data_IF_973343415283
#
_entry.id   IF_973343415283
#
_cell.length_a   1.000
_cell.length_b   1.000
_cell.length_c   1.000
_cell.angle_alpha   90.00
_cell.angle_beta   90.00
_cell.angle_gamma   90.00
#
_symmetry.space_group_name_H-M   'P 1'
#
loop_
_entity.id
_entity.type
_entity.pdbx_description
1 polymer ?
#
# COMPACT_ATOMS: atom_id res chain seq x y z
N UNK A 1 5.52 -7.51 -5.46
CA UNK A 1 5.26 -8.74 -5.12
C UNK A 1 4.13 -8.77 -4.01
N UNK A 2 3.43 -7.53 -3.97
CA UNK A 2 2.04 -6.98 -3.12
C UNK A 2 1.25 -7.96 -3.19
N UNK A 3 0.27 -8.77 -2.07
CA UNK A 3 -1.01 -9.75 -1.66
C UNK A 3 -2.08 -8.35 -2.61
N UNK A 4 -2.79 -9.28 -3.60
CA UNK A 4 -4.20 -8.90 -3.92
C UNK A 4 -5.00 -9.68 -4.40
N UNK A 5 -6.47 -9.40 -4.17
CA UNK A 5 -7.59 -10.07 -4.50
C UNK A 5 -8.97 -9.53 -5.13
N UNK A 6 -9.60 -9.64 -5.22
CA UNK A 6 -10.85 -9.00 -6.18
C UNK A 6 -11.92 -10.32 -5.83
N UNK A 7 -13.26 -9.17 -5.62
CA UNK A 7 -14.58 -9.72 -5.14
C UNK A 7 -14.77 -9.97 -5.86
N UNK A 8 -16.40 -10.64 -5.42
CA UNK A 8 -17.47 -11.25 -6.62
C UNK A 8 -17.81 -9.59 -7.07
N UNK A 9 -17.84 -8.50 -6.93
CA UNK A 9 -18.93 -6.87 -7.32
C UNK A 9 -17.61 -6.50 -8.10
N UNK A 10 -16.42 -7.06 -8.47
CA UNK A 10 -15.32 -6.36 -9.17
C UNK A 10 -14.17 -5.59 -8.95
N UNK A 11 -14.20 -5.59 -7.18
CA UNK A 11 -13.55 -4.76 -6.56
C UNK A 11 -12.31 -4.90 -6.70
N UNK A 12 -11.12 -4.66 -7.38
CA UNK A 12 -9.40 -5.58 -6.71
C UNK A 12 -8.83 -4.54 -5.86
N UNK A 13 -8.90 -5.37 -5.02
CA UNK A 13 -7.67 -4.63 -3.65
C UNK A 13 -6.40 -5.14 -3.32
N UNK A 14 -5.74 -4.38 -2.95
CA UNK A 14 -4.05 -4.60 -2.68
C UNK A 14 -3.91 -4.29 -1.69
N UNK A 15 -2.45 -5.20 -0.54
CA UNK A 15 -2.42 -4.88 0.65
C UNK A 15 -1.47 -3.80 0.58
N UNK A 16 -1.87 -2.53 1.37
CA UNK A 16 -1.10 -1.59 1.48
C UNK A 16 0.02 -1.78 2.95
N UNK A 17 1.42 -1.76 2.57
CA UNK A 17 2.04 -1.73 3.63
C UNK A 17 2.34 -0.70 4.53
N UNK A 18 2.28 0.47 3.81
CA UNK A 18 2.82 1.61 4.42
C UNK A 18 1.75 1.93 5.46
N UNK A 19 0.06 1.45 4.98
CA UNK A 19 -0.79 2.04 5.85
C UNK A 19 -1.41 0.88 6.68
N UNK A 20 -0.32 0.17 7.65
CA UNK A 20 -0.71 -0.65 8.76
C UNK A 20 -1.16 -2.22 8.31
N UNK A 21 -0.32 -2.41 6.86
CA UNK A 21 -1.17 -3.70 6.19
C UNK A 21 -2.73 -3.75 6.05
N UNK A 22 -3.54 -3.03 6.04
CA UNK A 22 -4.86 -2.10 5.30
C UNK A 22 -5.15 -2.90 4.06
N UNK A 23 -6.09 -2.76 3.78
CA UNK A 23 -6.59 -3.47 2.29
C UNK A 23 -7.18 -1.68 1.64
N UNK A 24 -6.60 -1.73 0.37
CA UNK A 24 -6.80 -0.44 -0.17
C UNK A 24 -7.09 -1.09 -2.02
N UNK A 25 -8.86 -0.44 -2.27
CA UNK A 25 -8.97 -0.43 -3.66
C UNK A 25 -8.47 -0.29 -4.41
N UNK A 26 -7.75 -0.61 -5.79
CA UNK A 26 -6.89 -0.27 -6.45
C UNK A 26 -7.95 0.19 -7.88
N UNK A 27 -8.77 -1.10 -8.13
CA UNK A 27 -9.76 -1.04 -9.53
C UNK A 27 -11.15 -1.83 -9.10
N UNK A 28 -12.07 -1.08 -9.75
CA UNK A 28 -13.41 -1.48 -10.05
C UNK A 28 -13.31 -1.74 -11.28
N UNK A 29 -13.22 -3.56 -11.71
CA UNK A 29 -13.72 -3.98 -13.10
C UNK A 29 -15.01 -3.44 -13.71
N UNK A 30 -16.00 -3.40 -12.53
CA UNK A 30 -17.50 -2.88 -13.10
C UNK A 30 -17.56 -1.64 -14.21
N UNK A 31 -17.00 -0.45 -13.87
CA UNK A 31 -17.03 0.48 -14.41
C UNK A 31 -16.70 0.11 -15.78
N UNK A 32 -15.75 -0.46 -16.42
CA UNK A 32 -15.31 -1.05 -17.78
C UNK A 32 -16.60 -2.25 -18.28
N UNK A 33 -17.71 -2.68 -17.46
CA UNK A 33 -18.43 -3.54 -18.15
C UNK A 33 -19.84 -2.55 -18.69
N UNK A 34 -20.14 -3.18 -19.89
CA UNK A 34 -21.57 -2.57 -20.56
C UNK A 34 -22.78 -2.95 -19.79
N UNK A 35 -22.37 -4.38 -19.49
CA UNK A 35 -23.89 -4.50 -18.97
C UNK A 35 -23.60 -5.63 -17.48
N UNK A 36 -24.69 -6.01 -17.33
CA UNK A 36 -24.90 -6.84 -15.54
C UNK A 36 -24.24 -8.06 -15.67
N UNK A 37 -24.39 -8.85 -17.03
CA UNK A 37 -23.56 -10.15 -17.15
C UNK A 37 -22.53 -9.94 -17.83
N UNK A 38 -21.79 -8.79 -17.84
CA UNK A 38 -20.23 -8.28 -18.12
C UNK A 38 -19.25 -9.01 -17.30
N UNK A 39 -18.50 -9.27 -16.83
CA UNK A 39 -17.40 -9.75 -15.99
C UNK A 39 -16.42 -9.57 -16.46
N UNK A 40 -14.72 -9.46 -15.47
CA UNK A 40 -13.80 -9.48 -15.63
C UNK A 40 -13.18 -10.74 -14.97
N UNK A 41 -12.37 -11.39 -15.96
CA UNK A 41 -11.82 -12.74 -14.76
C UNK A 41 -10.47 -12.69 -14.32
N UNK A 42 -9.89 -12.43 -13.53
CA UNK A 42 -8.60 -11.61 -13.70
C UNK A 42 -7.41 -12.49 -13.85
N UNK A 43 -6.59 -12.43 -14.37
CA UNK A 43 -5.46 -13.31 -14.24
C UNK A 43 -3.76 -12.76 -14.18
N UNK A 44 -3.27 -11.28 -13.79
CA UNK A 44 -2.62 -10.91 -13.30
C UNK A 44 -2.41 -10.00 -12.90
N UNK A 45 -2.01 -9.12 -11.79
CA UNK A 45 -1.87 -7.72 -11.11
C UNK A 45 -0.06 -7.45 -11.28
N UNK A 46 0.23 -6.35 -12.06
CA UNK A 46 1.49 -5.88 -12.05
C UNK A 46 1.58 -4.37 -11.70
N UNK A 47 2.51 -4.07 -10.72
CA UNK A 47 2.59 -2.39 -9.84
C UNK A 47 3.62 -1.96 -11.08
N UNK A 48 4.79 -2.45 -11.70
CA UNK A 48 5.47 -1.67 -12.32
C UNK A 48 5.74 -2.35 -13.90
N UNK A 49 5.29 -1.88 -15.24
CA UNK A 49 4.21 -0.80 -15.07
C UNK A 49 3.23 -1.17 -14.76
N UNK A 50 2.36 -0.12 -14.28
CA UNK A 50 0.79 -0.44 -14.12
C UNK A 50 0.00 -1.25 -14.67
N UNK A 51 -0.29 -2.26 -14.43
CA UNK A 51 -1.37 -3.40 -15.43
C UNK A 51 -2.37 -4.13 -14.87
N UNK A 52 -3.15 -4.17 -14.49
CA UNK A 52 -4.50 -5.53 -14.32
C UNK A 52 -4.83 -6.41 -15.72
N UNK A 53 -4.13 -7.76 -15.79
CA UNK A 53 -4.29 -8.39 -16.82
C UNK A 53 -5.56 -9.24 -16.57
N UNK A 54 -6.47 -9.16 -17.37
CA UNK A 54 -8.06 -10.14 -17.25
C UNK A 54 -8.49 -10.20 -18.59
N UNK A 55 -9.30 -11.11 -18.50
CA UNK A 55 -10.02 -11.56 -19.76
C UNK A 55 -11.66 -11.46 -19.48
N UNK A 56 -11.80 -10.42 -20.55
CA UNK A 56 -13.41 -10.15 -20.72
C UNK A 56 -14.46 -11.27 -20.76
N UNK A 57 -15.42 -11.01 -20.42
CA UNK A 57 -16.60 -12.56 -20.13
C UNK A 57 -17.69 -11.44 -20.50
N UNK A 58 -18.56 -12.31 -21.34
CA UNK A 58 -19.77 -12.30 -21.81
C UNK A 58 -20.63 -13.27 -20.88
N UNK A 59 -21.63 -12.92 -20.45
CA UNK A 59 -22.89 -13.77 -19.95
C UNK A 59 -22.50 -14.59 -18.91
N UNK A 60 -21.25 -14.88 -18.64
CA UNK A 60 -20.61 -15.84 -17.16
C UNK A 60 -19.40 -14.81 -16.38
N UNK A 61 -18.83 -15.21 -15.59
CA UNK A 61 -18.32 -14.94 -14.27
C UNK A 61 -16.37 -15.35 -14.78
N UNK A 62 -16.48 -16.33 -16.06
CA UNK A 62 -15.08 -17.33 -16.49
C UNK A 62 -15.08 -17.22 -17.55
N UNK A 63 -13.82 -17.39 -18.59
CA UNK A 63 -14.36 -17.41 -20.16
C UNK A 63 -14.37 -18.83 -19.98
N UNK A 64 -14.88 -19.24 -21.41
CA UNK A 64 -14.73 -20.94 -21.98
C UNK A 64 -12.85 -21.10 -22.44
N UNK A 65 -12.84 -22.03 -22.48
CA UNK A 65 -11.34 -22.50 -22.41
C UNK A 65 -10.93 -22.38 -24.05
N UNK A 66 -12.12 -22.83 -25.01
CA UNK A 66 -11.60 -22.21 -26.34
C UNK A 66 -12.69 -21.48 -26.60
N UNK A 67 -12.82 -21.10 -28.05
CA UNK A 67 -11.26 -20.10 -28.76
C UNK A 67 -10.15 -19.78 -27.23
N UNK A 68 -8.92 -19.89 -27.07
CA UNK A 68 -8.45 -19.23 -26.40
C UNK A 68 -8.65 -17.88 -26.02
N UNK A 69 -9.07 -17.40 -24.77
CA UNK A 69 -9.45 -16.07 -24.72
C UNK A 69 -8.20 -14.96 -24.57
N UNK A 70 -8.51 -14.24 -25.28
CA UNK A 70 -8.06 -12.41 -25.25
C UNK A 70 -7.14 -11.82 -24.24
N UNK A 71 -6.13 -11.88 -23.15
CA UNK A 71 -6.34 -10.82 -22.30
C UNK A 71 -6.31 -9.08 -22.56
N UNK A 72 -7.23 -9.19 -21.63
CA UNK A 72 -7.13 -7.27 -21.75
C UNK A 72 -6.22 -6.57 -20.64
N UNK A 73 -5.92 -5.65 -20.63
CA UNK A 73 -5.33 -4.54 -19.83
C UNK A 73 -5.93 -3.29 -19.78
N UNK A 74 -6.53 -3.77 -17.99
CA UNK A 74 -7.46 -2.58 -17.56
C UNK A 74 -5.95 -1.32 -16.87
N UNK A 75 -6.48 -0.53 -16.78
CA UNK A 75 -5.62 0.62 -15.74
C UNK A 75 -6.03 0.28 -14.48
N UNK A 76 -5.65 0.54 -13.25
CA UNK A 76 -6.06 0.79 -12.01
C UNK A 76 -6.29 2.28 -11.83
N UNK A 77 -7.37 2.14 -10.71
CA UNK A 77 -8.25 3.30 -10.60
C UNK A 77 -8.34 3.28 -9.24
N UNK A 78 -7.73 4.44 -8.32
CA UNK A 78 -8.28 4.67 -6.88
C UNK A 78 -9.97 4.88 -6.75
N UNK A 79 -10.63 4.64 -5.82
CA UNK A 79 -11.88 5.25 -5.80
C UNK A 79 -12.25 6.70 -4.72
N UNK A 80 -11.03 7.47 -5.44
CA UNK A 80 -11.41 8.80 -5.18
C UNK A 80 -12.34 9.71 -5.40
N UNK A 81 -13.23 10.57 -4.41
CA UNK A 81 -14.04 11.53 -4.91
C UNK A 81 -13.73 12.55 -5.98
N UNK A 82 -14.86 12.76 -6.37
CA UNK A 82 -14.76 13.95 -7.43
C UNK A 82 -13.54 14.11 -8.62
N UNK A 83 -13.29 12.71 -9.09
CA UNK A 83 -12.14 12.42 -10.07
C UNK A 83 -12.28 12.89 -11.29
N UNK A 84 -13.70 13.53 -11.56
CA UNK A 84 -13.78 14.31 -12.88
C UNK A 84 -13.26 16.28 -12.50
N UNK A 85 -12.98 16.42 -11.54
CA UNK A 85 -12.68 17.70 -11.14
C UNK A 85 -10.43 17.38 -11.19
N UNK A 86 -9.90 18.30 -11.58
CA UNK A 86 -8.32 18.41 -11.78
C UNK A 86 -7.91 17.98 -10.68
N UNK A 87 -8.55 18.62 -9.44
CA UNK A 87 -7.64 18.11 -7.56
C UNK A 87 -8.48 16.70 -7.80
N UNK A 88 -9.13 16.33 -8.05
CA UNK A 88 -9.46 15.09 -7.60
C UNK A 88 -8.84 13.73 -8.52
N UNK A 89 -8.17 14.36 -9.75
CA UNK A 89 -7.39 13.40 -10.58
C UNK A 89 -6.16 13.35 -10.32
N UNK A 90 -5.35 14.81 -9.68
CA UNK A 90 -4.20 14.85 -9.35
C UNK A 90 -3.98 13.82 -7.97
N UNK A 91 -5.00 14.16 -7.02
CA UNK A 91 -5.25 13.11 -5.53
C UNK A 91 -5.20 11.61 -5.94
N UNK A 92 -6.01 11.49 -6.82
CA UNK A 92 -5.80 9.94 -7.53
C UNK A 92 -4.33 9.37 -7.82
N UNK A 93 -4.24 10.12 -8.47
CA UNK A 93 -2.63 9.63 -9.61
C UNK A 93 -1.44 9.98 -8.37
N UNK A 94 -1.73 10.79 -7.01
CA UNK A 94 -0.42 10.98 -6.38
C UNK A 94 -0.20 9.72 -5.56
N UNK A 95 -1.70 9.11 -4.50
CA UNK A 95 -1.83 8.25 -3.90
C UNK A 95 -1.83 6.50 -4.63
N UNK A 96 -2.38 6.56 -5.60
CA UNK A 96 -1.90 5.75 -6.55
C UNK A 96 -0.12 5.48 -7.23
N UNK A 97 0.31 6.39 -7.44
CA UNK A 97 1.56 5.97 -7.29
C UNK A 97 1.94 5.66 -6.08
N UNK A 98 1.80 6.54 -4.69
CA UNK A 98 2.58 6.05 -3.20
C UNK A 98 1.87 4.60 -3.20
N UNK A 99 0.55 4.09 -3.72
CA UNK A 99 0.54 2.55 -3.16
C UNK A 99 1.70 1.45 -3.95
N UNK A 100 1.73 1.94 -5.58
CA UNK A 100 2.38 1.21 -6.63
C UNK A 100 4.03 0.98 -6.42
N UNK A 101 4.08 2.23 -5.22
CA UNK A 101 5.62 1.95 -4.81
C UNK A 101 6.38 1.64 -3.37
N UNK A 102 5.00 1.39 -2.46
CA UNK A 102 4.96 0.89 -1.74
C UNK A 102 5.92 -0.65 -1.09
N UNK A 103 6.25 -1.29 -2.65
CA UNK A 103 6.73 -2.53 -2.50
C UNK A 103 8.49 -2.66 -2.69
N UNK A 104 8.62 -1.34 -2.96
CA UNK A 104 10.42 -0.65 -3.04
C UNK A 104 11.19 -1.24 -1.84
N UNK A 105 10.58 -0.27 -0.65
CA UNK A 105 10.54 -0.73 0.36
C UNK A 105 10.41 -1.77 1.70
N UNK A 106 9.76 -2.73 0.47
CA UNK A 106 9.62 -4.12 1.17
C UNK A 106 10.89 -4.71 0.94
N UNK A 107 10.99 -4.86 -1.10
CA UNK A 107 11.95 -5.20 -1.06
C UNK A 107 13.47 -4.94 -0.44
N UNK A 108 13.57 -3.73 -0.33
CA UNK A 108 14.73 -3.16 0.80
C UNK A 108 15.05 -3.90 1.51
N UNK A 109 14.46 -3.87 2.50
CA UNK A 109 14.00 -4.48 3.79
C UNK A 109 14.39 -6.34 3.83
N UNK A 110 13.99 -6.72 2.97
CA UNK A 110 14.40 -8.22 2.83
C UNK A 110 15.41 -8.66 1.74
N UNK A 111 16.56 -7.61 1.09
CA UNK A 111 17.41 -7.56 0.79
C UNK A 111 16.92 -8.47 -0.77
N UNK A 112 15.90 -8.22 -1.24
CA UNK A 112 15.69 -7.97 -2.47
C UNK A 112 16.53 -7.35 -3.58
N UNK A 113 16.46 -7.62 -4.85
CA UNK A 113 16.92 -6.50 -5.59
C UNK A 113 16.05 -5.87 -6.28
N UNK A 114 15.71 -4.37 -6.53
CA UNK A 114 15.53 -3.43 -6.76
C UNK A 114 16.32 -2.15 -7.44
N UNK A 115 15.55 -1.74 -8.75
CA UNK A 115 15.56 -1.12 -9.58
C UNK A 115 15.66 0.71 -8.94
N UNK A 116 16.68 1.00 -8.00
CA UNK A 116 16.27 2.26 -7.57
C UNK A 116 16.21 3.74 -8.25
N UNK A 117 16.29 3.65 -9.73
CA UNK A 117 16.21 4.53 -10.03
C UNK A 117 14.53 4.73 -10.81
N UNK A 118 14.22 3.16 -10.75
CA UNK A 118 12.64 3.41 -11.06
C UNK A 118 11.53 4.07 -9.49
N UNK A 119 12.53 3.74 -8.51
CA UNK A 119 12.06 4.35 -7.26
C UNK A 119 12.11 5.42 -7.25
N UNK A 120 13.53 6.23 -7.82
CA UNK A 120 13.48 7.88 -7.73
C UNK A 120 13.13 8.38 -8.47
N UNK A 121 12.54 8.00 -9.79
CA UNK A 121 11.42 8.52 -10.93
C UNK A 121 10.02 8.67 -11.00
N UNK A 122 9.38 7.84 -9.58
CA UNK A 122 7.90 7.45 -9.24
C UNK A 122 8.19 8.45 -7.84
N UNK A 123 9.28 8.84 -7.24
CA UNK A 123 9.31 9.65 -6.13
C UNK A 123 9.17 11.58 -6.97
N UNK A 124 10.13 11.35 -8.09
CA UNK A 124 9.89 12.58 -8.41
C UNK A 124 8.33 13.47 -8.87
N UNK A 125 7.70 12.05 -9.70
CA UNK A 125 6.62 11.98 -10.24
C UNK A 125 5.76 12.57 -8.82
N UNK A 126 5.28 11.88 -8.18
CA UNK A 126 4.88 11.82 -6.70
C UNK A 126 4.90 13.80 -5.95
N UNK A 127 6.56 14.49 -6.21
CA UNK A 127 6.25 15.96 -6.24
C UNK A 127 6.02 16.47 -6.90
N UNK A 128 5.89 16.07 -8.19
CA UNK A 128 5.39 17.05 -9.17
C UNK A 128 3.90 17.08 -9.02
N UNK A 129 3.25 16.04 -8.86
CA UNK A 129 1.89 16.15 -8.21
C UNK A 129 1.41 16.56 -7.27
N UNK A 130 2.56 16.96 -6.12
CA UNK A 130 2.12 17.57 -5.26
C UNK A 130 2.37 19.02 -5.80
N UNK A 131 3.31 19.49 -6.31
CA UNK A 131 3.65 20.93 -6.38
C UNK A 131 2.21 21.40 -7.39
N UNK A 132 2.02 20.55 -8.24
CA UNK A 132 0.82 21.12 -9.20
C UNK A 132 -0.76 21.37 -8.16
N UNK A 133 -0.59 20.39 -7.42
CA UNK A 133 -1.57 20.25 -6.22
C UNK A 133 -1.79 21.66 -5.18
N UNK A 134 -0.33 21.63 -4.63
CA UNK A 134 -0.24 22.86 -4.24
C UNK A 134 -0.59 24.50 -4.94
N UNK A 135 -0.04 24.62 -6.39
CA UNK A 135 -0.07 25.75 -7.00
C UNK A 135 -1.66 25.80 -7.65
N UNK A 136 -2.46 24.83 -7.52
CA UNK A 136 -4.17 24.90 -7.84
C UNK A 136 -4.71 25.46 -6.09
N UNK A 137 -4.41 25.01 -5.25
CA UNK A 137 -4.44 25.57 -3.70
C UNK A 137 -4.41 26.54 -3.58
N UNK A 138 -3.23 27.44 -3.89
CA UNK A 138 -3.06 28.65 -4.27
C UNK A 138 -3.65 29.65 -4.93
N UNK A 139 -3.70 29.36 -6.09
CA UNK A 139 -4.94 29.83 -7.11
C UNK A 139 -5.64 30.03 -6.39
N UNK A 140 -6.55 28.97 -5.89
CA UNK A 140 -7.55 28.92 -4.85
C UNK A 140 -7.73 30.00 -3.33
N UNK A 141 -6.91 30.48 -3.28
CA UNK A 141 -6.54 31.34 -1.81
C UNK A 141 -7.22 29.85 -0.82
N UNK A 142 -6.33 28.88 -1.01
CA UNK A 142 -6.67 27.78 0.18
C UNK A 142 -5.83 27.44 1.06
N UNK A 143 -5.10 28.67 1.48
CA UNK A 143 -3.36 28.82 2.11
C UNK A 143 -3.09 27.37 2.83
N UNK A 144 -4.49 27.04 4.19
CA UNK A 144 -3.77 26.40 4.73
C UNK A 144 -3.74 24.59 4.40
N UNK A 145 -4.51 24.75 3.04
CA UNK A 145 -4.42 22.87 2.19
C UNK A 145 -3.32 23.25 1.57
N UNK A 146 -2.50 24.59 1.08
CA UNK A 146 -1.10 24.91 0.80
C UNK A 146 -0.10 24.10 2.06
N UNK A 147 -0.33 24.37 3.28
CA UNK A 147 0.57 24.13 4.41
C UNK A 147 0.13 22.23 4.26
N UNK A 148 -1.39 21.64 4.26
CA UNK A 148 -0.92 20.07 3.87
C UNK A 148 -0.26 19.86 3.27
N UNK A 149 -0.57 19.89 1.71
CA UNK A 149 0.38 19.40 0.98
C UNK A 149 2.17 19.78 0.99
N UNK A 150 2.23 20.47 2.16
CA UNK A 150 4.00 20.74 2.13
C UNK A 150 4.34 19.63 2.69
N UNK A 151 3.13 19.57 4.08
CA UNK A 151 3.73 18.18 4.92
C UNK A 151 3.94 17.15 4.11
N UNK A 152 3.57 16.58 2.92
CA UNK A 152 3.85 15.58 2.11
C UNK A 152 5.17 15.86 1.34
N UNK A 153 5.53 17.16 0.95
CA UNK A 153 7.08 17.57 0.04
C UNK A 153 8.26 17.09 0.80
N UNK A 154 8.88 17.00 -0.04
CA UNK A 154 10.67 16.89 0.45
C UNK A 154 10.90 18.31 0.54
N UNK A 155 12.00 17.86 1.27
CA UNK A 155 12.76 19.83 1.40
C UNK A 155 13.34 20.85 0.05
N UNK A 156 13.38 19.79 -0.89
CA UNK A 156 13.71 20.81 -2.32
C UNK A 156 12.76 21.12 -2.60
N UNK A 157 11.41 20.14 -2.68
CA UNK A 157 10.01 20.35 -3.33
C UNK A 157 9.45 21.88 -2.18
N UNK A 158 9.23 21.56 -0.82
CA UNK A 158 9.22 22.70 0.14
C UNK A 158 9.68 24.22 -0.02
N UNK A 159 10.97 23.96 -0.64
CA UNK A 159 11.80 25.39 -1.13
C UNK A 159 11.37 25.89 -2.18
N UNK A 160 10.86 25.44 -2.93
CA UNK A 160 10.33 25.87 -4.43
C UNK A 160 8.89 26.06 -3.99
N UNK A 161 8.41 25.62 -3.29
CA UNK A 161 6.66 25.66 -2.90
C UNK A 161 6.71 27.29 -1.98
N UNK A 162 7.81 27.83 -1.21
CA UNK A 162 8.08 29.02 -0.56
C UNK A 162 8.27 29.70 -1.81
N UNK A 163 9.30 29.75 -2.29
CA UNK A 163 9.49 30.59 -3.82
C UNK A 163 8.10 30.87 -5.05
N UNK A 164 7.09 30.01 -4.67
CA UNK A 164 6.52 30.42 -5.34
C UNK A 164 5.14 30.85 -4.59
N UNK A 165 4.97 30.99 -3.38
CA UNK A 165 3.92 31.64 -2.52
C UNK A 165 4.79 32.46 -2.29
N UNK A 166 5.55 33.21 -2.35
CA UNK A 166 6.48 34.70 -2.00
C UNK A 166 6.28 35.45 -3.59
N UNK A 167 6.54 34.65 -5.03
CA UNK A 167 6.23 34.78 -6.09
C UNK A 167 4.17 35.65 -6.61
N UNK A 168 3.76 35.06 -5.64
CA UNK A 168 1.77 34.63 -5.78
C UNK A 168 1.55 35.82 -4.82
N UNK A 169 2.64 36.63 -3.55
CA UNK A 169 2.23 37.71 -3.00
C UNK A 169 1.46 37.22 -1.50
N UNK A 170 1.48 35.82 -1.36
CA UNK A 170 1.19 35.23 -0.23
C UNK A 170 2.24 35.33 0.66
N UNK A 171 2.32 36.15 1.36
CA UNK A 171 3.78 36.42 1.97
C UNK A 171 3.50 36.04 3.86
N UNK A 172 2.35 35.80 3.91
CA UNK A 172 2.28 34.73 5.15
C UNK A 172 2.22 33.30 5.26
N UNK A 173 1.65 33.09 3.89
CA UNK A 173 1.78 31.12 3.52
C UNK A 173 3.35 30.96 3.30
N UNK A 174 4.07 32.41 2.98
CA UNK A 174 5.52 31.99 2.69
C UNK A 174 6.85 31.62 3.98
N UNK A 175 6.26 32.62 4.65
CA UNK A 175 6.62 32.78 5.98
C UNK A 175 6.10 30.78 6.69
N UNK A 176 5.21 30.61 7.13
CA UNK A 176 5.03 29.33 7.51
C UNK A 176 5.32 28.34 6.97
N UNK A 177 5.24 28.50 5.41
CA UNK A 177 6.03 27.14 4.68
C UNK A 177 7.64 27.40 5.05
N UNK A 178 8.44 28.68 5.51
CA UNK A 178 9.33 28.45 5.81
C UNK A 178 9.98 27.92 7.00
N UNK A 179 8.72 28.15 7.82
CA UNK A 179 9.10 27.66 9.68
C UNK A 179 9.20 26.16 9.51
N UNK A 180 7.83 25.78 8.74
CA UNK A 180 7.61 24.48 8.38
C UNK A 180 8.80 23.57 7.86
N UNK A 181 9.55 24.08 6.85
CA UNK A 181 10.62 23.83 6.47
C UNK A 181 11.82 23.48 7.53
N UNK A 182 11.96 24.61 8.14
CA UNK A 182 13.24 24.82 9.00
C UNK A 182 12.55 23.79 10.35
N UNK A 183 11.29 23.31 10.51
CA UNK A 183 11.15 22.28 11.66
C UNK A 183 11.58 20.93 10.95
N UNK A 184 10.84 20.32 9.86
CA UNK A 184 11.36 19.32 9.32
C UNK A 184 13.01 19.26 8.79
N UNK A 185 14.19 20.39 8.79
CA UNK A 185 14.99 20.02 8.79
C UNK A 185 15.68 20.01 9.75
N UNK A 186 15.64 20.37 11.13
CA UNK A 186 15.92 19.86 12.14
C UNK A 186 15.46 18.63 12.22
N UNK A 187 14.50 18.13 12.37
CA UNK A 187 13.83 16.39 12.75
C UNK A 187 14.51 15.59 11.48
N UNK A 188 15.04 15.90 10.62
CA UNK A 188 15.66 15.19 9.51
C UNK A 188 17.04 15.13 10.35
N UNK A 189 17.97 16.38 10.64
CA UNK A 189 19.59 16.02 11.33
C UNK A 189 19.36 15.43 12.06
N UNK A 190 17.91 15.38 13.10
CA UNK A 190 18.04 14.58 14.55
C UNK A 190 17.71 13.61 14.43
N UNK A 191 17.41 12.95 13.41
CA UNK A 191 17.58 11.25 13.25
C UNK A 191 18.51 10.62 12.30
N UNK A 192 19.44 11.44 11.54
CA UNK A 192 20.68 10.99 11.39
C UNK A 192 21.80 11.13 12.60
N UNK A 193 21.57 11.76 13.33
CA UNK A 193 22.35 12.09 14.56
C UNK A 193 21.94 10.59 15.28
N UNK A 194 20.73 10.51 16.01
CA UNK A 194 20.80 9.27 16.44
C UNK A 194 20.90 8.32 15.44
N UNK A 195 21.05 7.63 14.45
CA UNK A 195 21.35 6.71 13.40
C UNK A 195 22.85 6.74 13.28
N UNK A 196 23.30 7.74 13.31
CA UNK A 196 25.09 7.65 13.58
C UNK A 196 25.47 7.47 15.18
N UNK A 197 24.51 7.62 15.75
CA UNK A 197 25.12 7.19 17.33
C UNK A 197 24.82 6.19 17.31
N UNK A 198 23.77 5.21 16.85
CA UNK A 198 23.36 3.76 16.78
C UNK A 198 24.10 3.05 15.92
N UNK A 199 24.68 3.33 14.90
CA UNK A 199 25.71 2.62 14.72
C UNK A 199 27.33 2.82 14.73
N UNK A 200 27.17 3.90 15.57
CA UNK A 200 28.73 3.91 16.42
C UNK A 200 28.53 2.75 18.16
N UNK A 201 27.28 2.73 18.53
CA UNK A 201 27.42 2.31 19.72
C UNK A 201 27.21 0.13 19.11
N UNK A 202 26.76 -0.05 17.97
CA UNK A 202 26.75 -1.38 17.27
C UNK A 202 27.89 -1.71 17.08
N UNK A 203 29.00 -0.98 16.25
CA UNK A 203 30.51 -1.26 16.29
C UNK A 203 31.16 -1.27 17.17
N UNK A 204 31.16 -0.60 18.17
CA UNK A 204 31.58 -0.92 19.81
C UNK A 204 31.32 -2.25 20.49
N UNK A 205 29.95 -2.59 20.41
CA UNK A 205 29.17 -4.06 21.18
C UNK A 205 30.30 -5.18 20.27
N UNK A 206 30.59 -4.36 18.83
CA UNK A 206 30.78 -5.82 17.80
C UNK A 206 32.71 -5.89 17.92
N UNK A 207 33.24 -4.66 18.18
CA UNK A 207 34.34 -4.61 18.71
C UNK A 207 34.96 -5.35 19.98
N UNK A 208 33.85 -4.74 21.10
CA UNK A 208 33.93 -5.66 22.84
C UNK A 208 34.07 -6.72 22.47
N UNK A 209 32.97 -7.63 21.81
CA UNK A 209 32.78 -8.72 21.52
C UNK A 209 33.24 -9.93 20.57
N UNK A 210 34.29 -9.49 19.70
CA UNK A 210 35.25 -9.53 19.05
C UNK A 210 36.37 -10.19 19.93
N UNK A 211 37.03 -9.15 20.96
CA UNK A 211 38.27 -9.22 21.91
C UNK A 211 37.97 -10.22 22.81
N UNK A 212 36.65 -10.93 23.07
CA UNK A 212 36.09 -12.15 23.94
C UNK A 212 36.66 -13.67 23.62
N UNK A 213 36.86 -13.43 22.15
CA UNK A 213 36.68 -14.78 21.62
C UNK A 213 37.87 -14.99 20.82
N UNK A 214 38.95 -13.93 21.57
CA UNK A 214 40.33 -14.80 21.05
C UNK A 214 41.25 -15.14 22.48
N UNK A 215 40.92 -14.87 23.68
CA UNK A 215 41.31 -15.49 24.77
C UNK A 215 40.99 -16.61 25.10
N UNK A 216 41.66 -18.04 24.34
CA UNK A 216 42.08 -19.36 25.30
C UNK A 216 42.11 -19.10 26.39
N UNK A 217 41.54 -18.77 27.51
CA UNK A 217 42.03 -19.11 28.32
C UNK A 217 42.78 -20.75 28.96
N UNK A 218 43.96 -20.71 28.66
CA UNK A 218 44.78 -21.73 29.28
C UNK A 218 44.38 -22.16 30.58
N UNK A 219 43.88 -22.34 31.32
CA UNK A 219 42.92 -23.01 32.18
C UNK A 219 42.08 -23.94 32.12
N UNK A 220 41.96 -25.05 31.41
CA UNK A 220 40.75 -25.72 31.39
C UNK A 220 41.68 -27.16 30.96
N UNK A 221 43.23 -27.61 30.64
CA UNK A 221 43.44 -28.47 31.03
C UNK A 221 43.93 -29.03 32.49
N UNK A 222 43.36 -29.50 33.45
CA UNK A 222 43.72 -30.43 34.15
C UNK A 222 42.70 -30.96 35.11
N UNK A 223 42.43 -32.42 34.95
CA UNK A 223 41.50 -33.61 35.27
C UNK A 223 40.98 -33.91 35.04
N UNK A 224 41.04 -34.77 33.47
CA UNK A 224 40.56 -36.40 33.83
C UNK A 224 41.42 -37.32 33.16
N UNK A 225 42.12 -38.22 33.86
CA UNK A 225 42.69 -39.81 33.59
C UNK A 225 42.05 -40.75 33.75
N UNK A 226 42.09 -41.40 33.40
CA UNK A 226 41.59 -43.03 32.76
C UNK A 226 41.29 -44.31 33.23
N UNK A 227 39.75 -44.96 33.19
CA UNK A 227 40.44 -46.11 33.27
C UNK A 227 39.94 -46.96 31.97
N UNK A 228 41.04 -48.12 31.99
CA UNK A 228 41.16 -48.92 30.79
C UNK A 228 40.48 -50.49 31.11
N UNK A 229 39.84 -51.02 30.39
CA UNK A 229 40.67 -52.48 29.20
C UNK A 229 39.10 -53.21 28.87
N UNK A 230 39.23 -53.59 27.73
CA UNK A 230 40.12 -54.38 26.96
C UNK A 230 39.29 -54.38 25.82
N UNK A 231 40.19 -54.38 24.76
CA UNK A 231 40.73 -55.30 23.16
C UNK A 231 40.32 -56.02 22.78
N UNK A 232 39.78 -56.17 21.14
CA UNK A 232 41.11 -56.67 20.39
C UNK A 232 40.36 -55.88 19.16
N UNK A 233 41.92 -56.19 18.02
CA UNK A 233 41.95 -55.89 16.63
C UNK A 233 40.63 -56.35 15.40
N UNK A 234 40.61 -56.19 14.50
CA UNK A 234 41.01 -55.79 13.11
C UNK A 234 40.62 -55.27 12.15
N UNK A 235 41.62 -54.05 10.96
CA UNK A 235 41.35 -54.11 9.74
C UNK A 235 40.16 -54.60 8.90
N UNK A 236 40.04 -53.73 7.85
CA UNK A 236 40.20 -53.31 6.66
C UNK A 236 39.40 -52.82 6.21
N UNK A 237 39.58 -51.88 4.65
CA UNK A 237 38.40 -51.00 3.64
C UNK A 237 38.17 -52.08 2.28
N UNK A 238 37.56 -51.90 1.93
CA UNK A 238 37.15 -52.02 0.15
C UNK A 238 35.97 -51.55 0.06
N UNK A 239 35.90 -51.23 -1.09
CA UNK A 239 34.78 -50.60 -1.91
C UNK A 239 34.25 -51.69 -2.76
N UNK A 240 32.78 -51.83 -3.41
CA UNK A 240 32.48 -52.07 -4.68
C UNK A 240 31.26 -52.31 -4.63
N UNK A 241 30.40 -51.14 -5.31
CA UNK A 241 29.81 -51.71 -6.59
C UNK A 241 28.64 -52.60 -6.55
N UNK A 242 27.47 -52.46 -7.16
CA UNK A 242 26.66 -53.12 -8.19
C UNK A 242 25.59 -53.74 -8.61
N UNK A 243 24.02 -53.59 -8.64
CA UNK A 243 22.98 -53.99 -9.59
C UNK A 243 22.71 -55.75 -8.47
N UNK A 244 21.24 -56.16 -9.32
CA UNK A 244 20.54 -55.54 -9.73
C UNK A 244 19.24 -56.27 -8.75
N UNK A 245 18.04 -56.28 -8.39
CA UNK A 245 16.95 -57.18 -9.01
C UNK A 245 15.51 -56.93 -8.25
N UNK A 246 14.62 -57.28 -8.95
CA UNK A 246 13.36 -56.86 -9.02
C UNK A 246 12.32 -58.21 -8.60
N UNK A 247 11.36 -58.06 -7.23
CA UNK A 247 10.27 -58.77 -6.85
C UNK A 247 9.52 -57.95 -6.00
N UNK A 248 8.20 -57.75 -6.50
CA UNK A 248 7.18 -57.41 -6.26
C UNK A 248 6.29 -58.98 -5.97
N UNK A 249 6.00 -59.19 -4.31
CA UNK A 249 4.53 -58.83 -4.11
C UNK A 249 4.40 -59.34 -2.86
N UNK A 250 3.29 -58.63 -2.21
CA UNK A 250 1.86 -59.28 -1.63
C UNK A 250 2.44 -58.71 0.14
N UNK A 251 1.40 -58.26 0.40
CA UNK A 251 0.22 -57.45 1.86
C UNK A 251 0.30 -58.62 2.79
N UNK A 252 0.63 -58.88 4.37
CA UNK A 252 -0.72 -58.06 5.16
C UNK A 252 -0.07 -57.38 6.35
N UNK A 253 -0.86 -56.02 6.67
CA UNK A 253 -1.66 -55.58 7.84
C UNK A 253 -0.90 -56.09 9.64
N UNK A 254 -0.50 -54.56 9.79
CA UNK A 254 -1.55 -54.04 11.02
C UNK A 254 -0.67 -53.12 11.36
N UNK A 255 -2.17 -52.14 11.83
CA UNK A 255 -2.58 -51.16 12.82
C UNK A 255 -0.97 -50.37 12.90
N UNK A 256 -1.55 -48.72 13.33
CA UNK A 256 -1.75 -47.98 13.99
C UNK A 256 -2.18 -46.69 13.43
N UNK A 257 -3.13 -45.77 13.55
CA UNK A 257 -3.32 -44.13 13.74
C UNK A 257 -3.11 -43.84 14.69
N UNK A 258 -1.99 -42.74 14.72
CA UNK A 258 -1.77 -41.86 15.46
C UNK A 258 -2.97 -40.70 15.67
N UNK A 259 -3.66 -40.43 16.77
CA UNK A 259 -4.91 -39.65 16.37
C UNK A 259 -4.03 -38.27 17.65
N UNK A 260 -4.51 -37.22 17.31
CA UNK A 260 -4.30 -35.80 18.20
C UNK A 260 -5.55 -35.74 19.93
N UNK A 261 -4.88 -35.42 20.63
CA UNK A 261 -4.67 -35.26 22.03
C UNK A 261 -5.62 -33.87 22.59
N UNK A 262 -6.63 -33.82 21.34
CA UNK A 262 -8.14 -32.64 22.39
C UNK A 262 -8.98 -32.52 21.87
N UNK A 263 -9.97 -33.24 22.42
CA UNK A 263 -11.31 -32.92 22.54
C UNK A 263 -11.98 -34.13 23.57
N UNK A 264 -12.45 -33.10 24.66
CA UNK A 264 -13.15 -33.87 25.56
C UNK A 264 -14.77 -33.97 25.49
N UNK A 265 -15.23 -35.16 25.47
CA UNK A 265 -16.70 -36.24 25.39
C UNK A 265 -17.16 -35.10 26.83
N UNK A 266 -18.29 -34.39 26.28
CA UNK A 266 -19.71 -35.33 27.14
C UNK A 266 -21.21 -35.44 26.46
N UNK A 267 -21.22 -36.94 26.73
CA UNK A 267 -22.72 -37.03 26.29
C UNK A 267 -23.76 -36.65 26.86
N UNK A 268 -24.94 -36.48 26.17
CA UNK A 268 -26.24 -36.51 26.65
C UNK A 268 -26.69 -37.83 26.78
N UNK A 269 -28.09 -37.89 27.08
CA UNK A 269 -28.89 -38.83 27.19
C UNK A 269 -30.25 -38.60 26.79
N UNK A 270 -30.85 -39.82 25.90
CA UNK A 270 -32.47 -39.81 25.09
C UNK A 270 -33.08 -39.16 26.02
N UNK A 271 -34.37 -38.61 24.83
CA UNK A 271 -35.91 -39.18 25.14
C UNK A 271 -36.61 -37.94 24.07
N UNK A 272 -37.27 -38.93 23.22
CA UNK A 272 -38.66 -38.89 22.45
C UNK A 272 -39.12 -37.64 22.29
N UNK A 273 -39.48 -37.60 20.74
CA UNK A 273 -40.35 -36.63 20.23
C UNK A 273 -41.77 -36.32 19.97
N UNK A 274 -42.66 -35.42 19.84
CA UNK A 274 -43.80 -35.03 19.46
C UNK A 274 -44.03 -33.70 18.50
N UNK A 275 -44.23 -33.54 17.06
CA UNK A 275 -44.84 -32.83 16.02
C UNK A 275 -45.52 -31.10 17.10
N UNK A 276 -45.08 -30.35 15.95
CA UNK A 276 -45.60 -29.15 15.91
C UNK A 276 -46.61 -28.45 16.29
N UNK A 277 -46.41 -26.63 16.75
CA UNK A 277 -46.87 -26.02 17.30
C UNK A 277 -46.65 -24.11 17.33
N UNK A 278 -47.03 -23.40 16.28
CA UNK A 278 -46.89 -22.20 15.95
C UNK A 278 -47.35 -20.93 17.84
N UNK A 279 -46.37 -19.91 17.53
CA UNK A 279 -46.49 -18.85 17.93
C UNK A 279 -46.23 -18.21 19.59
N UNK A 280 -45.61 -17.29 18.87
CA UNK A 280 -45.39 -15.92 20.42
C UNK A 280 -44.24 -15.43 20.46
N UNK A 281 -44.40 -14.03 20.70
CA UNK A 281 -42.92 -12.64 20.92
C UNK A 281 -42.57 -12.41 22.32
N UNK A 282 -41.23 -12.16 22.61
CA UNK A 282 -40.96 -11.91 23.74
C UNK A 282 -40.16 -11.02 23.40
N UNK A 283 -39.85 -9.50 23.37
CA UNK A 283 -39.39 -8.30 23.35
C UNK A 283 -38.35 -8.25 24.56
N UNK A 284 -36.66 -8.72 24.36
CA UNK A 284 -35.81 -8.16 25.52
C UNK A 284 -34.42 -7.57 24.55
N UNK A 285 -34.59 -6.17 24.59
CA UNK A 285 -33.80 -5.07 24.04
C UNK A 285 -32.13 -5.60 24.72
N UNK A 286 -30.76 -6.25 23.91
CA UNK A 286 -29.91 -5.83 24.00
C UNK A 286 -29.13 -4.36 23.74
N UNK A 287 -29.44 -2.90 24.02
CA UNK A 287 -28.37 -1.80 24.07
C UNK A 287 -27.15 -2.41 23.90
N UNK A 288 -26.34 -1.86 23.41
CA UNK A 288 -25.18 -1.33 22.93
C UNK A 288 -23.95 -0.61 23.76
N UNK A 289 -23.20 -1.31 24.31
CA UNK A 289 -22.47 -0.88 25.53
C UNK A 289 -20.99 0.17 25.17
N UNK A 290 -21.02 1.05 23.91
CA UNK A 290 -20.50 1.69 23.93
C UNK A 290 -20.73 3.55 23.22
N UNK A 291 -21.83 3.71 24.25
CA UNK A 291 -22.77 5.23 24.22
C UNK A 291 -22.33 5.62 25.56
N UNK A 292 -21.16 6.47 25.02
CA UNK A 292 -20.82 7.45 26.21
C UNK A 292 -21.39 8.72 26.10
N UNK A 293 -22.26 9.31 26.85
CA UNK A 293 -22.89 10.80 26.77
C UNK A 293 -22.21 11.11 27.90
N UNK A 294 -21.29 12.51 27.64
CA UNK A 294 -21.02 13.49 29.11
C UNK A 294 -20.80 14.84 27.97
N UNK A 295 -21.48 16.04 28.84
CA UNK A 295 -21.95 17.16 28.60
C UNK A 295 -21.37 17.96 28.05
N UNK A 296 -22.35 19.32 27.48
CA UNK A 296 -22.10 20.82 27.11
C UNK A 296 -21.15 21.25 27.87
N UNK A 297 -19.95 22.03 27.76
CA UNK A 297 -19.33 23.19 28.47
C UNK A 297 -19.02 24.00 26.91
N UNK A 298 -19.46 25.32 27.39
CA UNK A 298 -20.15 26.13 26.20
C UNK A 298 -18.39 27.58 26.56
N UNK A 299 -18.02 27.18 25.09
CA UNK A 299 -17.04 28.30 25.12
C UNK A 299 -17.36 29.04 23.90
N UNK A 300 -17.91 30.10 24.47
CA UNK A 300 -18.27 31.43 23.02
C UNK A 300 -17.33 31.82 22.32
N UNK A 301 -17.20 31.83 20.83
CA UNK A 301 -16.47 32.85 20.24
C UNK A 301 -17.59 32.99 18.92
N UNK A 302 -17.54 34.68 19.05
CA UNK A 302 -18.69 35.09 18.34
C UNK A 302 -18.28 35.47 16.90
N UNK A 303 -19.97 35.34 16.12
CA UNK A 303 -19.94 35.74 15.08
C UNK A 303 -19.99 36.84 14.77
N UNK A 304 -18.74 37.31 13.98
CA UNK A 304 -19.40 38.72 13.05
C UNK A 304 -19.87 38.56 11.87
N UNK A 305 -21.54 38.87 12.04
CA UNK A 305 -22.08 39.28 10.42
C UNK A 305 -21.43 40.95 10.12
N UNK A 306 -21.20 40.65 9.15
CA UNK A 306 -21.21 41.73 8.08
C UNK A 306 -22.11 41.33 6.91
N UNK A 307 -22.88 42.62 7.22
CA UNK A 307 -24.14 42.98 5.90
C UNK A 307 -23.22 43.93 4.95
N UNK A 308 -23.30 43.51 3.58
CA UNK A 308 -23.47 44.78 3.02
C UNK A 308 -23.83 44.18 1.45
N UNK A 309 -25.07 44.87 1.17
CA UNK A 309 -25.42 45.20 0.25
C UNK A 309 -25.08 44.92 -1.05
N UNK A 310 -25.74 44.34 -2.06
CA UNK A 310 -25.91 44.37 -3.54
C UNK A 310 -25.39 45.91 -4.23
N UNK A 311 -24.73 45.89 -5.62
CA UNK A 311 -24.96 46.89 -6.26
C UNK A 311 -24.29 46.36 -7.51
N UNK A 312 -24.92 45.97 -8.89
CA UNK A 312 -24.80 46.66 -9.95
C UNK A 312 -23.26 45.71 -11.34
N UNK A 313 -23.80 44.80 -12.08
CA UNK A 313 -24.21 44.80 -13.36
C UNK A 313 -24.13 45.86 -14.31
N UNK A 314 -22.82 45.62 -14.95
CA UNK A 314 -22.57 46.36 -16.15
C UNK A 314 -21.39 45.66 -17.31
N UNK A 315 -21.15 45.83 -18.21
CA UNK A 315 -20.19 45.72 -19.08
C UNK A 315 -20.10 44.24 -19.31
N UNK A 316 -20.98 43.94 -20.63
CA UNK A 316 -20.88 43.12 -21.32
C UNK A 316 -21.28 44.36 -22.78
N UNK A 317 -20.04 44.51 -23.30
CA UNK A 317 -20.21 44.89 -25.15
C UNK A 317 -18.56 45.26 -25.21
N UNK A 318 -18.08 44.98 -26.47
CA UNK A 318 -17.20 46.04 -27.03
C UNK A 318 -16.08 45.06 -26.95
N UNK A 319 -14.93 44.65 -27.89
CA UNK A 319 -15.70 44.49 -29.14
C UNK A 319 -14.14 43.21 -29.87
N UNK A 320 -14.80 42.75 -30.66
CA UNK A 320 -13.78 41.94 -31.69
C UNK A 320 -13.18 43.07 -33.22
N UNK A 321 -11.74 42.71 -33.30
CA UNK A 321 -11.45 43.14 -34.51
C UNK A 321 -10.96 42.38 -35.61
N UNK A 322 -12.02 42.35 -36.34
CA UNK A 322 -11.52 42.06 -38.27
C UNK A 322 -10.57 42.77 -38.61
N UNK A 323 -9.50 42.63 -39.20
CA UNK A 323 -8.82 43.19 -40.10
C UNK A 323 -8.07 42.45 -41.12
N UNK A 324 -8.36 41.94 -42.74
CA UNK A 324 -7.98 41.29 -43.41
C UNK A 324 -7.70 42.15 -44.66
N UNK A 325 -7.18 42.64 -45.18
CA UNK A 325 -7.55 43.47 -46.78
C UNK A 325 -6.15 43.60 -47.59
N UNK A 326 -6.49 42.82 -48.90
CA UNK A 326 -5.12 43.31 -49.75
C UNK A 326 -4.82 41.68 -50.39
N UNK A 327 -5.69 40.87 -51.72
CA UNK A 327 -4.94 41.35 -53.11
C UNK A 327 -3.96 40.62 -53.37
N UNK A 328 -3.94 39.73 -53.99
CA UNK A 328 -4.21 39.68 -55.51
C UNK A 328 -3.64 38.14 -56.36
N UNK A 329 -3.83 37.58 -57.13
CA UNK A 329 -4.02 36.82 -58.25
C UNK A 329 -3.39 35.62 -58.39
N UNK A 330 -3.85 34.25 -58.62
CA UNK A 330 -4.24 34.14 -60.40
C UNK A 330 -4.68 32.73 -60.36
N UNK A 331 -5.09 32.42 -61.13
CA UNK A 331 -6.04 31.13 -61.90
C UNK A 331 -5.04 30.22 -63.08
N UNK A 332 -5.41 29.27 -63.19
CA UNK A 332 -6.02 27.92 -62.73
C UNK A 332 -5.11 26.36 -63.78
N UNK A 333 -6.27 25.71 -63.19
CA UNK A 333 -5.94 24.28 -63.89
C UNK A 333 -4.77 23.23 -63.82
N UNK A 334 -4.54 22.28 -63.41
CA UNK A 334 -4.84 20.92 -63.64
C UNK A 334 -4.94 19.80 -62.74
#
# INVERSE_FOLDING_TARGET
>A
GSPCYMDSEGTVRILNRSFGNSWAPICNTRTHCKGKSDHYWVVGVHENPQQLRCIPCKGSRFPPTLPRPAVAVLPFQLPYCQITTEKGQMEEQYWRSLIFTNYFDYLSKHGYECDENVKTEAQKEQQELLMKMFALSCKLEREFRCMELAELMTQNVMNLAIKYASRSKKLVLAQRLSEMALEKAAELAAVQQQEDYDDEEEDLRTRHNAGYSRTTSEWSDLHAKPVKRDQYEELNEHEEEVEEENLQKEVPENSTPLTNPFSKSAKSPDGFGVKAGAVLSSNQGRVNPFKVHFPYLLFSIVFFKNTSTSIITSIYKVTMPENQCGKKYFSPST
#
